data_IF_061897361585
#
_entry.id   IF_061897361585
#
_cell.length_a   1.000
_cell.length_b   1.000
_cell.length_c   1.000
_cell.angle_alpha   90.00
_cell.angle_beta   90.00
_cell.angle_gamma   90.00
#
_symmetry.space_group_name_H-M   'P 1'
#
loop_
_entity.id
_entity.type
_entity.pdbx_description
1 polymer ?
#
# COMPACT_ATOMS: atom_id res chain seq x y z
N UNK A 1 -14.05 17.89 7.30
CA UNK A 1 -13.72 17.51 7.94
C UNK A 1 -12.11 16.79 7.16
N UNK A 2 -10.59 17.04 7.62
CA UNK A 2 -10.03 16.55 7.05
C UNK A 2 -9.85 14.71 6.87
N UNK A 3 -10.43 14.13 5.57
CA UNK A 3 -10.53 12.85 5.78
C UNK A 3 -8.70 12.70 4.68
N UNK A 4 -7.82 12.34 6.41
CA UNK A 4 -6.93 11.75 5.49
C UNK A 4 -6.59 10.00 5.18
N UNK A 5 -6.70 9.97 4.03
CA UNK A 5 -6.73 8.34 3.39
C UNK A 5 -5.69 8.11 4.04
N UNK A 6 -5.73 7.07 4.85
CA UNK A 6 -4.33 6.60 5.60
C UNK A 6 -3.70 4.81 5.25
N UNK A 7 -3.05 4.50 4.18
CA UNK A 7 -3.31 3.29 4.14
C UNK A 7 -2.16 2.43 4.48
N UNK A 8 -1.77 1.69 5.21
CA UNK A 8 -2.96 -0.04 4.72
C UNK A 8 -3.97 0.06 5.46
N UNK A 9 -5.17 -0.20 5.07
CA UNK A 9 -6.78 -0.35 6.13
C UNK A 9 -6.91 -1.68 6.57
N UNK A 10 -6.38 -2.64 5.55
CA UNK A 10 -6.37 -3.67 5.94
C UNK A 10 -5.69 -4.58 7.27
N UNK A 11 -4.61 -3.89 7.49
CA UNK A 11 -3.68 -4.27 8.01
C UNK A 11 -4.80 -3.39 9.81
N UNK A 12 -5.37 -2.26 9.92
CA UNK A 12 -6.02 -1.91 10.48
C UNK A 12 -7.15 -2.93 11.32
N UNK A 13 -7.74 -3.70 10.25
CA UNK A 13 -8.82 -4.16 10.22
C UNK A 13 -8.29 -5.47 10.67
N UNK A 14 -7.42 -6.14 10.80
CA UNK A 14 -6.71 -7.11 11.25
C UNK A 14 -6.23 -6.89 12.37
N UNK A 15 -5.47 -5.87 13.01
CA UNK A 15 -5.20 -5.49 13.79
C UNK A 15 -6.15 -5.62 15.34
N UNK A 16 -7.20 -4.61 14.95
CA UNK A 16 -8.65 -4.42 15.36
C UNK A 16 -9.21 -5.54 15.80
N UNK A 17 -9.11 -6.99 14.98
CA UNK A 17 -9.95 -8.04 15.01
C UNK A 17 -10.48 -8.67 16.17
N UNK A 18 -9.90 -8.43 17.24
CA UNK A 18 -10.33 -8.75 18.95
C UNK A 18 -11.61 -7.65 19.33
N UNK A 19 -11.76 -6.64 18.47
CA UNK A 19 -12.49 -6.02 19.00
C UNK A 19 -13.84 -5.41 17.45
N UNK A 20 -13.82 -6.53 16.78
CA UNK A 20 -14.85 -6.11 15.85
C UNK A 20 -16.30 -6.81 16.70
N UNK A 21 -17.35 -6.08 16.36
CA UNK A 21 -18.47 -6.20 16.65
C UNK A 21 -19.24 -7.30 16.36
N UNK A 22 -20.15 -8.58 16.84
CA UNK A 22 -20.22 -9.76 16.70
C UNK A 22 -21.48 -9.73 15.16
N UNK A 23 -22.15 -8.73 15.00
CA UNK A 23 -22.66 -8.09 13.40
C UNK A 23 -21.54 -8.58 12.69
N UNK A 24 -20.38 -7.85 12.33
CA UNK A 24 -19.42 -7.76 11.55
C UNK A 24 -18.52 -9.13 11.36
N UNK A 25 -19.34 -9.87 12.05
CA UNK A 25 -18.58 -11.74 12.54
C UNK A 25 -18.21 -11.90 10.81
N UNK A 26 -19.15 -11.55 10.02
CA UNK A 26 -18.93 -12.19 8.40
C UNK A 26 -17.44 -11.76 7.56
N UNK A 27 -17.44 -9.92 7.96
CA UNK A 27 -16.08 -9.71 7.47
C UNK A 27 -14.58 -10.27 8.26
N UNK A 28 -14.64 -10.51 9.08
CA UNK A 28 -13.87 -10.85 10.31
C UNK A 28 -13.64 -12.50 9.28
N UNK A 29 -14.83 -13.33 9.17
CA UNK A 29 -14.46 -14.32 8.66
C UNK A 29 -13.31 -14.42 6.82
N UNK A 30 -13.60 -13.15 6.08
CA UNK A 30 -13.40 -13.38 4.92
C UNK A 30 -11.93 -12.58 4.90
N UNK A 31 -11.66 -12.02 6.51
CA UNK A 31 -10.00 -11.80 6.18
C UNK A 31 -9.47 -12.72 7.02
N UNK A 32 -10.33 -13.28 7.60
CA UNK A 32 -9.40 -14.66 8.10
C UNK A 32 -9.01 -15.83 6.79
N UNK A 33 -9.97 -16.22 6.02
CA UNK A 33 -9.80 -16.60 4.87
C UNK A 33 -8.74 -15.95 3.88
N UNK A 34 -8.56 -14.57 3.84
CA UNK A 34 -7.83 -14.22 3.21
C UNK A 34 -6.38 -14.59 3.73
N UNK A 35 -6.32 -14.33 5.03
CA UNK A 35 -4.91 -14.71 5.58
C UNK A 35 -4.39 -16.33 5.72
N UNK A 36 -5.64 -16.84 5.76
CA UNK A 36 -5.27 -18.55 5.84
C UNK A 36 -4.86 -18.96 4.07
N UNK A 37 -5.07 -17.69 2.87
CA UNK A 37 -4.39 -17.82 1.38
C UNK A 37 -2.78 -17.59 1.98
N UNK A 38 -2.78 -16.33 2.54
CA UNK A 38 -1.68 -15.30 2.53
C UNK A 38 -0.69 -15.87 3.48
N UNK A 39 -1.01 -17.12 4.53
CA UNK A 39 -0.68 -17.87 5.46
C UNK A 39 0.18 -19.26 4.70
N UNK A 40 -0.55 -19.83 3.70
CA UNK A 40 -0.10 -21.11 2.78
C UNK A 40 0.96 -20.55 1.69
N UNK A 41 0.74 -19.36 0.93
CA UNK A 41 1.57 -18.91 0.46
C UNK A 41 3.21 -18.60 0.65
N UNK A 42 2.91 -17.85 2.19
CA UNK A 42 4.67 -17.28 2.66
C UNK A 42 5.34 -18.78 3.44
N UNK A 43 4.00 -20.07 3.50
CA UNK A 43 4.96 -21.36 4.14
C UNK A 43 4.86 -22.14 3.22
N UNK A 44 4.79 -21.74 2.00
CA UNK A 44 4.94 -23.00 0.80
C UNK A 44 6.24 -23.51 0.51
N UNK A 45 7.38 -22.64 0.82
CA UNK A 45 8.67 -22.97 0.25
C UNK A 45 8.96 -22.70 -0.84
N UNK A 46 8.13 -21.87 -1.60
CA UNK A 46 8.34 -21.88 -3.17
C UNK A 46 8.32 -19.91 -3.33
N UNK A 47 9.08 -19.64 -4.08
CA UNK A 47 9.18 -18.48 -4.32
C UNK A 47 7.73 -17.36 -4.40
N UNK A 48 7.41 -16.53 -3.33
CA UNK A 48 6.40 -15.96 -3.23
C UNK A 48 5.64 -15.59 -4.21
N UNK A 49 6.53 -14.59 -5.14
CA UNK A 49 6.20 -13.69 -6.50
C UNK A 49 5.70 -14.63 -7.73
N UNK A 50 6.00 -15.86 -7.63
CA UNK A 50 5.42 -17.21 -8.31
C UNK A 50 3.67 -17.84 -7.86
N UNK A 51 3.66 -17.09 -6.28
CA UNK A 51 2.47 -17.63 -6.17
C UNK A 51 1.66 -16.72 -5.99
N UNK A 52 1.90 -15.30 -5.89
CA UNK A 52 1.32 -13.78 -5.82
C UNK A 52 0.20 -14.11 -7.39
N UNK A 53 -0.63 -14.87 -7.45
CA UNK A 53 -1.78 -14.62 -8.82
C UNK A 53 -3.00 -13.30 -8.37
N UNK A 54 -3.13 -13.34 -9.48
CA UNK A 54 -4.24 -12.11 -10.04
C UNK A 54 -5.57 -12.29 -8.90
N UNK A 55 -6.29 -13.73 -8.18
CA UNK A 55 -6.77 -13.74 -7.51
C UNK A 55 -6.21 -13.51 -5.81
N UNK A 56 -4.95 -13.62 -5.47
CA UNK A 56 -5.04 -13.10 -4.68
C UNK A 56 -5.09 -11.38 -4.57
N UNK A 57 -4.38 -10.49 -5.14
CA UNK A 57 -4.18 -9.28 -5.12
C UNK A 57 -6.27 -9.12 -5.26
N UNK A 58 -6.82 -9.63 -6.06
CA UNK A 58 -8.20 -8.90 -6.29
C UNK A 58 -8.68 -9.15 -4.62
N UNK A 59 -9.10 -10.51 -3.90
CA UNK A 59 -8.76 -10.80 -2.79
C UNK A 59 -8.39 -9.31 -1.68
N UNK A 60 -7.31 -9.43 -1.39
CA UNK A 60 -6.45 -8.25 -0.84
C UNK A 60 -7.31 -7.00 -1.20
N UNK A 61 -7.72 -6.47 -2.61
CA UNK A 61 -8.06 -5.09 -2.94
C UNK A 61 -9.67 -4.83 -2.08
N UNK A 62 -10.56 -6.14 -2.62
CA UNK A 62 -11.97 -6.11 -2.33
C UNK A 62 -11.97 -5.99 -0.64
N UNK A 63 -11.31 -7.15 0.24
CA UNK A 63 -11.35 -6.76 1.50
C UNK A 63 -10.70 -5.45 1.65
N UNK A 64 -9.81 -4.74 1.23
CA UNK A 64 -9.29 -3.06 1.71
C UNK A 64 -10.17 -2.41 1.49
N UNK A 65 -11.17 -2.64 0.38
CA UNK A 65 -12.47 -1.61 0.28
C UNK A 65 -13.46 -1.57 1.16
N UNK A 66 -13.89 -3.11 1.32
CA UNK A 66 -14.96 -3.41 2.86
C UNK A 66 -14.42 -2.87 3.78
N UNK A 67 -13.10 -3.12 4.46
CA UNK A 67 -12.49 -3.02 5.54
C UNK A 67 -12.14 -0.89 5.76
N UNK A 68 -11.86 -0.02 4.63
CA UNK A 68 -12.34 1.15 4.67
C UNK A 68 -13.60 1.66 4.85
N UNK A 69 -14.50 0.96 4.06
CA UNK A 69 -16.50 1.25 4.74
C UNK A 69 -16.68 0.94 6.00
N UNK A 70 -15.92 -0.01 6.42
CA UNK A 70 -16.33 -0.82 7.98
C UNK A 70 -15.53 0.63 8.79
N UNK A 71 -14.19 0.83 8.60
CA UNK A 71 -13.46 1.84 9.58
C UNK A 71 -14.36 3.25 9.42
N UNK A 72 -15.20 3.75 8.24
CA UNK A 72 -15.81 4.88 8.14
C UNK A 72 -17.23 4.91 8.74
N UNK A 73 -17.51 3.61 8.57
CA UNK A 73 -18.82 3.29 9.09
C UNK A 73 -18.42 3.89 10.77
N UNK A 74 -18.14 2.83 11.60
CA UNK A 74 -17.69 3.26 13.23
C UNK A 74 -16.60 4.38 13.54
N UNK A 75 -16.43 5.67 12.53
CA UNK A 75 -15.42 6.34 13.29
C UNK A 75 -14.29 6.18 13.40
N UNK A 76 -13.62 4.96 13.24
CA UNK A 76 -12.62 4.62 13.71
C UNK A 76 -11.36 5.54 13.40
N UNK A 77 -10.73 6.00 14.50
CA UNK A 77 -9.68 6.59 14.20
C UNK A 77 -8.39 6.51 13.75
N UNK A 78 -8.15 6.81 12.51
CA UNK A 78 -7.01 6.26 11.53
C UNK A 78 -5.68 6.62 12.40
N UNK A 79 -5.83 8.37 12.55
CA UNK A 79 -3.93 8.88 13.17
C UNK A 79 -3.40 8.11 14.13
N UNK A 80 -4.58 7.17 15.25
CA UNK A 80 -3.74 6.03 16.50
C UNK A 80 -3.06 5.02 15.54
N UNK A 81 -3.58 4.09 14.46
CA UNK A 81 -3.40 3.18 14.17
C UNK A 81 -1.61 2.90 13.32
N UNK A 82 -1.49 3.87 12.66
CA UNK A 82 -0.13 3.93 11.60
C UNK A 82 1.30 4.35 12.35
N UNK A 83 0.67 4.49 13.85
CA UNK A 83 2.16 5.06 14.46
C UNK A 83 3.24 3.85 14.67
N UNK A 84 3.85 4.03 13.82
CA UNK A 84 4.96 2.74 13.59
C UNK A 84 4.74 1.33 14.06
N UNK A 85 4.77 0.54 12.61
CA UNK A 85 4.23 -0.61 12.97
C UNK A 85 6.09 -1.38 13.95
N UNK A 86 5.28 -2.02 14.93
CA UNK A 86 6.80 -2.49 16.15
C UNK A 86 6.76 -3.92 15.86
N UNK A 87 7.76 -4.39 15.76
CA UNK A 87 7.47 -6.01 15.04
C UNK A 87 8.56 -6.68 16.74
N UNK A 88 8.32 -7.50 17.26
CA UNK A 88 8.83 -8.02 18.56
C UNK A 88 9.74 -9.30 18.06
N UNK A 89 9.53 -9.84 16.85
CA UNK A 89 10.65 -10.83 16.53
C UNK A 89 11.45 -10.13 15.56
N UNK A 90 13.26 -10.26 16.28
CA UNK A 90 14.18 -9.74 16.04
C UNK A 90 14.83 -10.11 14.34
N UNK A 91 14.38 -11.07 13.93
CA UNK A 91 14.54 -11.60 12.77
C UNK A 91 13.72 -10.39 11.27
N UNK A 92 12.77 -9.52 11.87
CA UNK A 92 11.83 -9.05 11.03
C UNK A 92 12.75 -7.61 10.79
N UNK A 93 13.99 -7.15 11.56
CA UNK A 93 14.20 -5.68 11.69
C UNK A 93 14.61 -5.20 10.34
N UNK A 94 15.49 -5.67 9.50
CA UNK A 94 14.79 -5.13 8.12
C UNK A 94 13.90 -4.77 7.61
N UNK A 95 12.79 -6.18 7.65
CA UNK A 95 12.07 -5.71 6.91
C UNK A 95 11.18 -4.71 7.77
N UNK A 96 11.12 -4.58 8.72
CA UNK A 96 10.44 -3.41 9.71
C UNK A 96 10.93 -2.33 9.27
N UNK A 97 12.41 -1.94 8.75
CA UNK A 97 12.50 -0.72 8.17
C UNK A 97 12.43 -0.52 6.67
N UNK A 98 11.74 -1.41 5.94
CA UNK A 98 11.20 -1.68 4.63
C UNK A 98 9.78 -1.01 4.85
N UNK A 99 8.97 -1.99 5.57
CA UNK A 99 7.36 -1.46 5.95
C UNK A 99 7.20 0.05 6.49
N UNK A 100 8.44 0.48 7.16
CA UNK A 100 7.91 1.68 7.79
C UNK A 100 8.05 2.56 6.35
N UNK A 101 9.65 1.99 5.61
CA UNK A 101 9.97 2.89 4.49
C UNK A 101 8.66 3.66 3.71
N UNK A 102 8.09 2.38 3.33
CA UNK A 102 6.90 2.04 2.40
C UNK A 102 5.64 2.74 3.02
N UNK A 103 5.23 2.84 4.21
CA UNK A 103 4.37 3.40 4.86
C UNK A 103 4.66 4.73 4.93
N UNK A 104 5.81 5.84 5.36
CA UNK A 104 6.48 6.88 5.13
C UNK A 104 5.85 7.61 3.35
N UNK A 105 6.09 6.60 2.65
CA UNK A 105 5.98 7.05 1.26
C UNK A 105 4.32 7.09 0.99
N UNK A 106 3.61 5.97 1.11
CA UNK A 106 2.38 5.68 1.13
C UNK A 106 1.46 7.06 1.73
N UNK A 107 2.09 7.34 2.84
CA UNK A 107 1.19 8.56 3.92
C UNK A 107 1.89 9.92 2.96
N UNK A 108 2.92 10.22 2.50
CA UNK A 108 3.54 11.31 1.38
C UNK A 108 2.55 11.35 0.24
N UNK A 109 2.19 10.45 -0.39
CA UNK A 109 1.57 10.58 -1.84
C UNK A 109 -0.02 10.79 -1.64
N UNK A 110 -0.84 9.88 -0.08
CA UNK A 110 -1.83 10.18 -0.21
C UNK A 110 -2.12 11.37 0.34
N UNK A 111 -1.36 12.16 1.24
CA UNK A 111 -1.54 13.49 1.77
C UNK A 111 -1.38 14.32 0.43
N UNK A 112 -0.58 14.00 -0.52
CA UNK A 112 -0.71 15.15 -1.86
C UNK A 112 -1.74 14.61 -2.88
N UNK A 113 -2.54 13.45 -2.51
CA UNK A 113 -3.81 13.39 -3.38
C UNK A 113 -5.05 14.19 -2.64
N UNK A 114 -4.82 14.13 -1.11
CA UNK A 114 -5.48 14.22 -0.31
C UNK A 114 -6.00 16.07 -0.51
N UNK A 115 -4.83 16.76 -0.60
CA UNK A 115 -4.63 18.12 -1.22
C UNK A 115 -5.03 18.76 -2.24
N UNK A 116 -4.99 17.73 -3.33
CA UNK A 116 -5.41 17.82 -4.44
C UNK A 116 -6.83 17.80 -5.16
N UNK A 117 -6.98 16.99 -4.14
CA UNK A 117 -8.52 16.49 -4.06
C UNK A 117 -9.16 17.64 -3.32
N UNK A 118 -9.68 18.86 -4.29
CA UNK A 118 -10.26 19.92 -3.79
C UNK A 118 -12.06 19.98 -4.01
N UNK A 119 -13.01 20.08 -3.76
CA UNK A 119 -14.31 20.26 -3.98
C UNK A 119 -15.08 19.38 -4.80
N UNK A 120 -14.88 19.27 -5.79
CA UNK A 120 -15.12 18.56 -7.00
C UNK A 120 -15.10 16.57 -6.57
N UNK A 121 -14.20 16.48 -6.03
CA UNK A 121 -13.82 15.05 -4.94
C UNK A 121 -15.46 15.15 -4.37
N UNK A 122 -15.84 15.68 -3.52
CA UNK A 122 -16.69 15.62 -2.61
C UNK A 122 -18.62 15.51 -3.29
N UNK A 123 -18.32 16.40 -4.55
CA UNK A 123 -19.42 15.89 -5.49
C UNK A 123 -19.31 14.34 -6.25
N UNK A 124 -18.14 14.26 -7.10
CA UNK A 124 -17.67 12.87 -7.55
C UNK A 124 -18.47 11.57 -6.71
N UNK A 125 -18.16 11.87 -5.39
CA UNK A 125 -17.92 10.98 -4.21
C UNK A 125 -19.61 10.65 -3.93
N UNK A 126 -20.43 11.84 -3.98
CA UNK A 126 -21.85 11.77 -4.27
C UNK A 126 -22.08 10.59 -5.09
N UNK A 127 -21.65 10.73 -6.38
CA UNK A 127 -21.96 9.72 -7.88
C UNK A 127 -21.35 8.43 -7.17
N UNK A 128 -19.99 8.18 -6.70
CA UNK A 128 -19.71 6.97 -6.35
C UNK A 128 -20.01 6.01 -5.23
N UNK A 129 -21.24 6.64 -4.75
CA UNK A 129 -21.69 5.76 -3.75
C UNK A 129 -22.81 4.08 -4.04
N UNK A 130 -22.94 4.41 -5.98
CA UNK A 130 -23.52 3.39 -6.54
C UNK A 130 -22.76 2.54 -7.21
N UNK A 131 -21.21 2.85 -7.45
CA UNK A 131 -20.02 1.82 -8.15
C UNK A 131 -19.53 0.73 -7.44
N UNK A 132 -19.74 -0.72 -7.46
CA UNK A 132 -19.38 -1.72 -6.93
C UNK A 132 -18.28 -1.49 -6.90
N UNK A 133 -17.15 -0.85 -5.90
CA UNK A 133 -15.68 -1.09 -6.07
C UNK A 133 -15.14 -2.13 -5.60
N UNK A 134 -14.92 -3.03 -6.71
CA UNK A 134 -14.57 -4.64 -6.46
C UNK A 134 -13.20 -4.41 -7.79
N UNK A 135 -11.94 -4.83 -7.53
CA UNK A 135 -11.00 -5.16 -8.07
C UNK A 135 -10.82 -5.37 -9.84
N UNK A 136 -12.24 -6.56 -9.92
CA UNK A 136 -12.69 -6.62 -11.30
C UNK A 136 -13.39 -5.73 -12.07
N UNK A 137 -14.17 -4.44 -11.42
CA UNK A 137 -14.96 -3.19 -11.98
C UNK A 137 -13.62 -2.14 -11.96
N UNK A 138 -12.95 -2.07 -11.06
CA UNK A 138 -11.37 -1.12 -11.52
C UNK A 138 -11.21 -2.02 -12.59
N UNK A 139 -10.67 -3.22 -12.85
CA UNK A 139 -9.77 -3.28 -13.70
C UNK A 139 -10.93 -3.22 -15.51
N UNK A 140 -11.63 -3.47 -15.62
CA UNK A 140 -12.85 -3.70 -16.24
C UNK A 140 -13.25 -1.96 -16.82
N UNK A 141 -13.07 -1.25 -16.08
CA UNK A 141 -13.02 0.53 -16.21
C UNK A 141 -12.27 0.96 -16.84
N UNK A 142 -10.86 0.37 -16.40
CA UNK A 142 -9.53 1.03 -17.15
C UNK A 142 -9.30 0.13 -18.28
N UNK A 143 -9.38 -1.14 -18.50
CA UNK A 143 -9.40 -1.82 -19.75
C UNK A 143 -10.31 -0.92 -20.59
N UNK A 144 -11.51 -1.20 -20.29
CA UNK A 144 -12.12 -0.64 -21.39
C UNK A 144 -12.17 0.96 -21.67
N UNK A 145 -11.39 1.47 -21.02
CA UNK A 145 -11.07 2.99 -21.28
C UNK A 145 -9.87 2.92 -22.28
N UNK A 146 -9.25 1.54 -22.67
CA UNK A 146 -7.58 1.48 -23.37
C UNK A 146 -7.55 1.88 -24.84
N UNK A 147 -7.40 3.30 -24.48
CA UNK A 147 -6.16 3.66 -25.84
C UNK A 147 -4.87 4.31 -25.13
N UNK A 148 -4.88 4.32 -24.02
CA UNK A 148 -3.97 5.06 -23.05
C UNK A 148 -3.04 4.45 -22.13
N UNK A 149 -1.58 4.71 -22.27
CA UNK A 149 -0.71 4.29 -21.10
C UNK A 149 -0.93 4.75 -19.44
N UNK A 150 -1.85 5.59 -19.63
CA UNK A 150 -2.45 6.39 -18.15
C UNK A 150 -2.90 5.32 -17.35
N UNK A 151 -4.33 4.48 -18.00
CA UNK A 151 -4.84 3.61 -17.64
C UNK A 151 -4.23 2.53 -16.86
N UNK A 152 -3.11 1.90 -17.88
CA UNK A 152 -1.94 0.57 -17.48
C UNK A 152 -1.16 0.72 -16.08
N UNK A 153 -0.41 2.43 -16.30
CA UNK A 153 0.54 3.17 -15.10
C UNK A 153 -1.21 3.07 -13.45
N UNK A 154 -2.17 3.45 -13.53
CA UNK A 154 -3.01 3.37 -12.93
C UNK A 154 -3.20 1.92 -12.34
N UNK A 155 -3.65 0.63 -12.76
CA UNK A 155 -3.83 -0.40 -12.47
C UNK A 155 -1.80 -0.61 -11.60
N UNK A 156 -1.07 -0.66 -12.26
CA UNK A 156 0.23 -1.01 -11.75
C UNK A 156 0.69 -0.02 -10.70
N UNK A 157 -0.39 1.02 -10.35
CA UNK A 157 0.42 1.83 -9.03
C UNK A 157 -0.94 1.61 -7.98
N UNK A 158 -2.21 0.89 -8.20
CA UNK A 158 -2.86 -0.15 -7.43
C UNK A 158 -2.03 -1.04 -6.57
N UNK A 159 -1.92 -1.76 -7.78
CA UNK A 159 -1.25 -2.95 -7.45
C UNK A 159 0.11 -3.28 -6.61
N UNK A 160 0.96 -1.85 -6.81
CA UNK A 160 1.97 -1.54 -5.72
C UNK A 160 1.77 -1.43 -4.49
N UNK A 161 0.23 -0.91 -3.85
CA UNK A 161 -0.17 -0.61 -2.71
C UNK A 161 -0.56 -1.84 -2.08
N UNK A 162 -1.13 -2.80 -2.88
CA UNK A 162 -1.56 -4.28 -2.54
C UNK A 162 -0.53 -5.43 -2.25
N UNK A 163 0.77 -5.04 -2.88
CA UNK A 163 1.67 -5.80 -2.74
C UNK A 163 2.90 -5.42 -1.53
N UNK A 164 2.38 -4.00 -0.90
CA UNK A 164 2.75 -3.63 0.09
C UNK A 164 1.99 -4.05 1.26
N UNK A 165 0.85 -4.10 1.36
CA UNK A 165 -0.16 -4.45 2.10
C UNK A 165 -0.35 -5.95 2.72
N UNK A 166 -0.12 -7.12 1.25
CA UNK A 166 0.26 -8.71 1.45
C UNK A 166 1.47 -8.34 2.54
N UNK A 167 2.70 -7.78 2.18
CA UNK A 167 3.92 -8.09 2.74
C UNK A 167 3.90 -7.46 4.40
N UNK A 168 2.54 -6.59 4.68
CA UNK A 168 2.71 -5.85 6.31
C UNK A 168 1.77 -7.11 6.73
N UNK A 169 0.80 -7.68 5.85
CA UNK A 169 0.16 -8.42 6.76
C UNK A 169 0.99 -9.98 7.41
N UNK A 170 1.78 -10.15 5.97
CA UNK A 170 2.71 -11.35 6.20
C UNK A 170 3.36 -11.22 7.66
N UNK A 171 3.96 -10.24 7.55
CA UNK A 171 5.03 -9.73 8.68
C UNK A 171 4.33 -9.98 9.82
N UNK A 172 3.34 -9.01 9.99
CA UNK A 172 2.56 -9.42 11.54
C UNK A 172 1.80 -11.08 11.93
N UNK A 173 1.64 -11.58 11.11
CA UNK A 173 1.72 -12.80 10.78
C UNK A 173 2.38 -14.04 11.66
N UNK A 174 3.85 -13.39 10.83
CA UNK A 174 5.32 -13.86 11.43
C UNK A 174 5.61 -13.28 12.81
N UNK A 175 5.22 -12.18 13.02
CA UNK A 175 5.32 -11.67 14.39
C UNK A 175 4.91 -12.12 15.49
N UNK A 176 3.38 -12.20 15.06
CA UNK A 176 1.84 -13.04 15.79
C UNK A 176 2.25 -14.78 16.23
N UNK A 177 3.15 -15.23 15.87
CA UNK A 177 3.58 -16.62 15.68
C UNK A 177 2.67 -17.57 14.87
N UNK A 178 1.97 -16.97 14.06
CA UNK A 178 0.76 -17.58 13.50
C UNK A 178 1.48 -18.26 11.99
N UNK A 179 2.72 -17.68 11.16
CA UNK A 179 3.24 -18.19 10.18
C UNK A 179 4.54 -18.52 10.90
N UNK A 180 5.03 -19.76 10.58
CA UNK A 180 6.73 -19.94 10.78
C UNK A 180 7.53 -20.28 9.40
N UNK A 181 8.10 -19.08 9.21
CA UNK A 181 8.98 -18.63 8.28
C UNK A 181 10.86 -18.96 8.12
N UNK A 182 11.33 -19.31 7.16
CA UNK A 182 12.32 -19.14 7.27
C UNK A 182 12.69 -17.81 6.48
N UNK A 183 14.11 -17.54 6.98
CA UNK A 183 15.44 -16.10 6.59
C UNK A 183 14.95 -15.58 5.17
N UNK A 184 15.21 -16.98 4.43
CA UNK A 184 14.92 -16.49 2.72
C UNK A 184 14.01 -15.90 2.37
N UNK A 185 12.72 -16.39 3.20
CA UNK A 185 11.01 -15.98 3.15
C UNK A 185 10.85 -14.72 3.23
N UNK A 186 11.80 -14.28 5.02
CA UNK A 186 11.83 -13.06 5.18
C UNK A 186 12.42 -12.07 4.26
N UNK A 187 13.94 -12.36 3.71
CA UNK A 187 14.55 -11.54 2.61
C UNK A 187 13.72 -11.30 1.03
N UNK A 188 13.05 -12.49 0.85
CA UNK A 188 11.98 -12.39 -0.46
C UNK A 188 10.69 -11.58 0.42
N UNK A 189 10.16 -11.46 0.88
CA UNK A 189 9.17 -10.49 1.45
C UNK A 189 9.80 -8.86 1.44
N UNK A 190 11.14 -8.75 2.16
CA UNK A 190 11.28 -7.50 2.26
C UNK A 190 11.95 -6.90 0.91
N UNK A 191 12.32 -8.06 -0.29
CA UNK A 191 12.53 -7.22 -2.03
C UNK A 191 11.02 -6.91 -2.38
N UNK A 192 10.12 -8.08 -1.97
CA UNK A 192 9.02 -7.50 -2.50
C UNK A 192 8.70 -6.31 -2.03
N UNK A 193 8.72 -5.78 -0.82
CA UNK A 193 7.84 -4.49 -0.69
C UNK A 193 8.77 -2.92 -0.97
N UNK A 194 10.25 -3.08 -0.81
CA UNK A 194 11.68 -2.45 -1.77
C UNK A 194 10.73 -2.33 -2.80
N UNK A 195 10.73 -3.49 -4.13
CA UNK A 195 10.26 -3.17 -5.34
C UNK A 195 8.97 -2.51 -5.29
N UNK A 196 7.95 -2.64 -4.50
CA UNK A 196 7.02 -2.48 -5.36
C UNK A 196 6.63 -0.81 -4.18
N UNK A 197 7.49 -0.33 -2.99
CA UNK A 197 7.81 0.95 -2.99
C UNK A 197 8.16 1.70 -3.89
N UNK A 198 9.69 1.34 -4.54
CA UNK A 198 10.08 1.89 -5.90
C UNK A 198 8.90 1.98 -6.80
N UNK A 199 8.48 0.93 -7.41
CA UNK A 199 6.92 1.02 -8.47
C UNK A 199 6.19 1.96 -8.10
N UNK A 200 5.35 1.73 -7.56
CA UNK A 200 4.69 2.69 -6.47
C UNK A 200 5.39 4.03 -6.57
N UNK A 201 6.41 4.57 -6.58
CA UNK A 201 6.72 5.99 -6.38
C UNK A 201 7.04 6.65 -7.70
N UNK A 202 7.42 5.46 -8.81
CA UNK A 202 7.56 5.88 -9.98
C UNK A 202 6.22 5.75 -11.09
N UNK A 203 5.07 4.82 -10.50
CA UNK A 203 4.05 5.19 -11.10
C UNK A 203 3.59 6.51 -10.53
N UNK A 204 3.86 6.98 -9.27
CA UNK A 204 2.65 8.22 -8.56
C UNK A 204 3.47 9.36 -9.80
N UNK A 205 4.83 9.29 -10.04
CA UNK A 205 5.17 10.75 -10.97
C UNK A 205 4.61 10.68 -12.48
N UNK A 206 5.13 8.93 -12.80
CA UNK A 206 4.09 8.96 -14.50
C UNK A 206 2.42 9.54 -14.33
N UNK A 207 1.69 9.40 -13.25
CA UNK A 207 0.36 9.66 -12.63
C UNK A 207 0.34 11.31 -12.97
N UNK A 208 1.38 12.24 -12.35
CA UNK A 208 1.27 13.56 -12.28
C UNK A 208 1.46 14.03 -10.82
N UNK A 209 1.42 13.04 -9.62
CA UNK A 209 0.90 13.09 -8.41
C UNK A 209 2.33 13.28 -7.66
N UNK A 210 3.24 12.77 -8.07
CA UNK A 210 5.04 13.93 -7.69
C UNK A 210 5.09 14.18 -8.35
N UNK A 211 5.41 15.71 -8.49
CA UNK A 211 6.33 16.70 -9.55
C UNK A 211 7.60 16.95 -9.55
N UNK A 212 8.72 16.27 -10.01
CA UNK A 212 9.52 16.19 -10.56
C UNK A 212 10.01 17.70 -10.67
N UNK A 213 10.56 18.91 -10.24
CA UNK A 213 10.84 19.82 -10.72
C UNK A 213 12.35 19.53 -11.93
N UNK A 214 11.70 19.79 -12.99
CA UNK A 214 12.85 19.59 -14.21
C UNK A 214 14.46 20.17 -13.42
N UNK A 215 14.33 21.06 -12.97
CA UNK A 215 15.60 21.39 -12.74
C UNK A 215 17.12 20.58 -12.58
N UNK A 216 16.93 19.29 -12.24
CA UNK A 216 17.54 18.16 -11.95
C UNK A 216 17.39 17.08 -12.80
N UNK A 217 17.35 17.11 -13.73
CA UNK A 217 17.06 16.08 -14.92
C UNK A 217 18.23 15.98 -16.04
N UNK A 218 18.79 17.39 -16.32
CA UNK A 218 19.86 17.19 -17.22
C UNK A 218 21.55 16.28 -16.90
N UNK A 219 21.53 15.72 -16.04
CA UNK A 219 22.72 14.76 -16.02
C UNK A 219 22.50 13.42 -15.88
N UNK A 220 22.05 12.64 -15.56
CA UNK A 220 21.70 11.67 -15.12
C UNK A 220 21.20 10.60 -16.21
N UNK A 221 21.41 10.32 -17.50
CA UNK A 221 21.37 9.50 -18.31
C UNK A 221 22.27 8.28 -18.87
N UNK A 222 23.34 8.07 -17.56
CA UNK A 222 23.94 6.74 -17.69
C UNK A 222 23.67 6.01 -15.75
N UNK A 223 23.00 4.86 -16.28
CA UNK A 223 22.60 3.86 -15.07
C UNK A 223 23.87 3.53 -13.72
N UNK A 224 24.39 4.65 -13.41
CA UNK A 224 25.68 3.47 -12.30
C UNK A 224 24.92 4.07 -10.84
N UNK A 225 25.51 3.57 -9.74
CA UNK A 225 25.09 3.46 -8.24
C UNK A 225 25.06 4.73 -7.85
N UNK A 226 25.18 5.66 -8.51
CA UNK A 226 25.04 7.27 -8.70
C UNK A 226 22.90 7.10 -8.27
N UNK A 227 22.20 6.28 -9.06
CA UNK A 227 20.89 7.01 -9.07
C UNK A 227 20.41 6.29 -7.78
N UNK A 228 21.25 5.20 -7.10
CA UNK A 228 20.49 4.67 -5.84
C UNK A 228 21.05 5.85 -4.70
N UNK A 229 21.58 6.81 -4.83
CA UNK A 229 22.45 7.69 -4.03
C UNK A 229 20.98 9.19 -3.82
N UNK A 230 21.04 8.78 -5.62
CA UNK A 230 19.86 10.05 -5.61
C UNK A 230 18.61 9.79 -5.12
N UNK A 231 18.09 8.68 -5.19
CA UNK A 231 16.63 8.18 -4.71
C UNK A 231 17.00 7.81 -3.04
N UNK A 232 17.96 7.90 -2.64
CA UNK A 232 17.71 8.36 -1.19
C UNK A 232 18.18 9.69 -1.07
N UNK A 233 18.62 10.27 -1.48
CA UNK A 233 18.58 12.04 -1.86
C UNK A 233 16.92 12.39 -1.48
N UNK A 234 16.58 12.00 -2.85
CA UNK A 234 14.84 12.73 -3.06
C UNK A 234 14.07 12.19 -1.74
N UNK A 235 14.22 10.85 -1.05
CA UNK A 235 14.19 10.88 0.62
C UNK A 235 14.32 11.71 1.82
N UNK A 236 15.28 12.10 1.19
CA UNK A 236 16.21 13.51 2.41
C UNK A 236 16.12 14.50 1.98
N UNK A 237 16.20 15.01 0.68
CA UNK A 237 16.09 16.33 0.27
C UNK A 237 14.43 17.09 0.83
N UNK A 238 13.22 16.14 0.63
CA UNK A 238 12.58 16.29 1.48
C UNK A 238 12.17 17.29 2.51
N UNK A 239 13.38 17.03 3.24
CA UNK A 239 13.34 18.01 4.38
C UNK A 239 13.83 19.24 4.51
N UNK A 240 14.91 19.46 3.71
CA UNK A 240 15.29 20.96 3.46
C UNK A 240 14.76 22.38 2.66
N UNK A 241 13.78 21.56 1.25
CA UNK A 241 13.00 22.72 1.14
C UNK A 241 11.72 23.15 1.60
N UNK A 242 11.14 22.79 2.80
CA UNK A 242 10.61 22.94 3.34
C UNK A 242 10.58 24.24 4.37
N UNK A 243 11.60 24.07 5.24
CA UNK A 243 12.98 24.68 6.02
C UNK A 243 12.79 26.22 5.34
N UNK A 244 13.06 26.41 4.62
CA UNK A 244 13.32 27.59 3.76
C UNK A 244 12.28 28.60 2.82
N UNK A 245 11.39 28.06 3.14
CA UNK A 245 10.13 28.86 2.53
C UNK A 245 9.00 29.09 4.03
N UNK A 246 9.15 29.40 4.78
CA UNK A 246 8.68 30.17 5.82
C UNK A 246 9.40 31.59 5.91
#
# INVERSE_FOLDING_TARGET
MNTSIQNPELYILYSQSKNVPSEDKSLLKEVNECLDIIKNIINSGIPIYSKIKYEILENIFNLRVKANYWILKNNIPLEELLNKISFKDPRLSLLKENINFSIRNLNKISNLLSKRLTSEYEESMKNFKNIPLDYANVLNVYLKTSVNNRSITMIRFINSTIYIEFVILSALMIDNGIAHVDGDTINELSEIIVKSTHDYLAYSVELGIINISPKKVENSLKLSSEVIKEQHSISEEGFQDWANQL
#
